data_IF_323349507053
#
_entry.id   IF_323349507053
#
_cell.length_a   1.000
_cell.length_b   1.000
_cell.length_c   1.000
_cell.angle_alpha   90.00
_cell.angle_beta   90.00
_cell.angle_gamma   90.00
#
_symmetry.space_group_name_H-M   'P 1'
#
loop_
_entity.id
_entity.type
_entity.pdbx_description
1 polymer ?
#
# COMPACT_ATOMS: atom_id res chain seq x y z
N UNK A 1 16.14 -20.95 21.39
CA UNK A 1 16.84 -21.58 20.07
C UNK A 1 17.85 -20.84 19.69
N UNK A 2 19.06 -20.89 19.79
CA UNK A 2 20.34 -20.02 19.32
C UNK A 2 20.41 -18.88 18.72
N UNK A 3 20.73 -17.85 18.70
CA UNK A 3 21.29 -16.81 17.69
C UNK A 3 22.31 -17.56 16.54
N UNK A 4 22.34 -17.99 15.65
CA UNK A 4 22.92 -18.95 14.93
C UNK A 4 24.10 -17.36 14.60
N UNK A 5 24.49 -17.05 15.17
CA UNK A 5 25.90 -16.16 14.61
C UNK A 5 26.35 -16.89 13.50
N UNK A 6 26.04 -16.75 12.17
CA UNK A 6 27.10 -17.33 10.64
C UNK A 6 28.16 -16.86 11.37
N UNK A 7 29.22 -17.20 11.70
CA UNK A 7 30.97 -16.38 11.72
C UNK A 7 31.01 -16.90 10.11
N UNK A 8 31.60 -15.73 9.30
CA UNK A 8 32.03 -15.78 8.35
C UNK A 8 33.35 -15.40 8.51
N UNK A 9 34.63 -16.11 8.14
CA UNK A 9 36.09 -15.78 7.83
C UNK A 9 35.77 -14.66 7.41
N UNK A 10 36.77 -13.82 8.54
CA UNK A 10 37.30 -12.38 8.30
C UNK A 10 37.63 -12.27 6.48
N UNK A 11 38.33 -12.75 5.87
CA UNK A 11 38.32 -12.95 4.10
C UNK A 11 36.84 -12.81 3.42
N UNK A 12 35.45 -13.05 3.81
CA UNK A 12 34.43 -12.88 3.46
C UNK A 12 33.49 -12.03 3.96
N UNK A 13 33.90 -11.22 5.19
CA UNK A 13 32.86 -10.48 5.75
C UNK A 13 32.18 -9.75 4.79
N UNK A 14 31.00 -9.73 4.63
CA UNK A 14 29.70 -9.02 3.57
C UNK A 14 29.68 -7.74 4.64
N UNK A 15 30.23 -6.93 3.96
CA UNK A 15 30.00 -4.85 4.19
C UNK A 15 28.60 -4.77 3.50
N UNK A 16 28.03 -4.49 4.76
CA UNK A 16 26.67 -4.02 4.91
C UNK A 16 26.76 -2.17 4.76
N UNK A 17 25.90 -1.38 3.81
CA UNK A 17 26.03 0.00 3.83
C UNK A 17 24.91 0.31 3.15
N UNK A 18 24.03 1.08 4.50
CA UNK A 18 22.30 2.05 4.36
C UNK A 18 23.15 3.29 4.13
N UNK A 19 22.81 4.64 3.48
CA UNK A 19 22.45 5.42 3.63
C UNK A 19 21.72 6.41 4.39
N UNK A 20 20.68 5.76 4.89
CA UNK A 20 19.14 5.94 5.68
C UNK A 20 19.11 5.10 6.19
N UNK A 21 18.06 5.49 7.86
CA UNK A 21 17.14 4.64 8.54
C UNK A 21 15.88 3.83 7.29
N UNK A 22 15.53 2.81 7.93
CA UNK A 22 14.76 2.11 7.19
C UNK A 22 13.69 1.37 8.01
N UNK A 23 12.52 1.27 8.26
CA UNK A 23 11.50 0.09 8.84
C UNK A 23 12.14 -1.31 8.72
N UNK A 24 11.69 -2.27 9.27
CA UNK A 24 11.41 -3.49 9.21
C UNK A 24 10.04 -4.72 9.91
N UNK A 25 9.72 -5.37 9.58
CA UNK A 25 9.12 -6.27 10.98
C UNK A 25 9.84 -7.40 11.18
N UNK A 26 10.30 -7.28 12.50
CA UNK A 26 11.62 -8.13 12.98
C UNK A 26 10.70 -9.62 13.55
N UNK A 27 11.50 -10.67 14.00
CA UNK A 27 10.77 -11.86 13.92
C UNK A 27 9.74 -12.00 15.18
N UNK A 28 9.05 -11.20 15.82
CA UNK A 28 8.31 -11.16 16.38
C UNK A 28 7.15 -10.41 16.12
N UNK A 29 7.10 -10.08 14.71
CA UNK A 29 6.22 -9.43 13.90
C UNK A 29 5.84 -7.71 14.59
N UNK A 30 6.67 -7.71 15.07
CA UNK A 30 6.91 -5.69 15.33
C UNK A 30 7.19 -5.16 14.39
N UNK A 31 7.00 -3.58 13.71
CA UNK A 31 7.57 -2.76 13.73
C UNK A 31 8.58 -2.46 13.99
N UNK A 32 9.97 -1.76 13.44
CA UNK A 32 11.25 -1.44 14.22
C UNK A 32 12.01 -0.68 13.46
N UNK A 33 12.35 0.18 13.43
CA UNK A 33 13.30 1.23 13.12
C UNK A 33 14.97 0.67 12.64
N UNK A 34 15.30 0.66 12.21
CA UNK A 34 16.81 0.20 11.96
C UNK A 34 17.56 1.68 11.71
N UNK A 35 19.02 1.56 12.31
CA UNK A 35 19.81 2.79 12.34
C UNK A 35 20.47 2.69 10.87
N UNK A 36 21.52 4.05 10.14
CA UNK A 36 22.14 3.83 9.62
C UNK A 36 23.12 2.75 9.27
N UNK A 37 23.50 2.20 8.11
CA UNK A 37 24.51 1.18 8.22
C UNK A 37 23.74 -0.26 9.24
N UNK A 38 23.13 -0.65 9.97
CA UNK A 38 22.27 -1.21 10.46
C UNK A 38 21.17 -2.24 9.72
N UNK A 39 21.76 -3.79 9.98
CA UNK A 39 20.91 -4.47 8.63
C UNK A 39 19.95 -4.77 9.69
N UNK A 40 18.54 -5.23 8.70
CA UNK A 40 17.30 -5.53 8.88
C UNK A 40 17.52 -7.13 8.69
N UNK A 41 16.56 -7.79 9.97
CA UNK A 41 16.82 -9.22 10.30
C UNK A 41 15.11 -9.40 10.59
N UNK A 42 14.33 -9.90 9.58
CA UNK A 42 12.97 -10.08 9.66
C UNK A 42 13.06 -11.86 10.09
N UNK A 43 11.70 -12.28 9.78
CA UNK A 43 10.97 -13.61 9.91
C UNK A 43 12.67 -14.90 9.18
N UNK A 44 11.60 -14.34 7.66
CA UNK A 44 12.72 -14.87 6.89
C UNK A 44 14.29 -14.77 6.45
N UNK A 45 15.15 -14.01 7.67
CA UNK A 45 16.62 -13.62 7.25
C UNK A 45 16.33 -12.24 7.28
N UNK A 46 17.70 -11.87 6.93
CA UNK A 46 18.54 -10.74 6.23
C UNK A 46 17.71 -9.79 5.21
N UNK A 47 16.87 -8.95 5.31
CA UNK A 47 16.36 -8.03 4.28
C UNK A 47 17.37 -7.48 3.52
N UNK A 48 17.30 -7.85 2.24
CA UNK A 48 18.00 -7.17 1.12
C UNK A 48 17.13 -6.98 0.18
N UNK A 49 17.38 -5.51 -0.03
CA UNK A 49 16.47 -4.86 -1.14
C UNK A 49 17.48 -4.04 -1.97
N UNK A 50 16.81 -3.97 -3.16
CA UNK A 50 17.46 -2.00 -4.40
C UNK A 50 16.61 -0.75 -3.34
N UNK A 51 17.16 0.17 -3.90
CA UNK A 51 16.46 1.51 -3.67
C UNK A 51 15.35 1.49 -3.51
N UNK A 52 14.45 1.84 -3.30
CA UNK A 52 13.31 2.19 -3.23
C UNK A 52 13.06 3.18 -2.57
N UNK A 53 11.42 4.11 -3.49
CA UNK A 53 11.41 5.56 -3.18
C UNK A 53 9.69 5.05 -2.79
N UNK A 54 9.25 5.83 -1.63
CA UNK A 54 8.19 6.14 -1.23
C UNK A 54 7.58 7.09 -1.77
N UNK A 55 6.55 7.33 -2.81
CA UNK A 55 5.84 8.26 -3.63
C UNK A 55 4.40 8.57 -3.00
N UNK A 56 4.12 7.38 -1.95
CA UNK A 56 2.84 7.65 -0.56
C UNK A 56 3.15 8.94 0.29
N UNK A 57 3.03 10.35 0.27
CA UNK A 57 3.34 10.94 1.56
C UNK A 57 2.69 10.37 2.71
N UNK A 58 3.00 10.76 3.65
CA UNK A 58 2.83 10.38 4.98
C UNK A 58 2.36 9.17 5.07
N UNK A 59 2.58 8.26 4.64
CA UNK A 59 2.28 7.13 4.82
C UNK A 59 2.25 6.35 6.09
N UNK A 60 2.69 6.88 7.27
CA UNK A 60 2.24 7.08 8.55
C UNK A 60 1.39 7.56 9.38
N UNK A 61 0.95 8.49 8.68
CA UNK A 61 -0.02 9.31 8.82
C UNK A 61 -0.99 9.69 8.08
N UNK A 62 -2.39 8.82 8.79
CA UNK A 62 -3.39 8.90 7.83
C UNK A 62 -4.18 9.92 7.41
N UNK A 63 -4.39 10.51 8.90
CA UNK A 63 -4.85 12.03 9.00
C UNK A 63 -4.68 12.78 7.68
N UNK A 64 -3.38 12.78 7.58
CA UNK A 64 -2.68 13.63 6.12
C UNK A 64 -2.97 13.52 4.98
N UNK A 65 -3.60 11.90 4.25
CA UNK A 65 -3.49 11.71 3.40
C UNK A 65 -4.40 12.35 2.50
N UNK A 66 -4.22 12.79 1.22
CA UNK A 66 -4.68 12.88 -0.08
C UNK A 66 -6.13 12.31 -0.28
N UNK A 67 -7.13 12.82 0.10
CA UNK A 67 -8.58 12.38 0.51
C UNK A 67 -10.13 13.08 0.05
N UNK A 68 -10.73 12.13 -0.87
CA UNK A 68 -11.83 12.53 -1.25
C UNK A 68 -12.38 13.50 -0.13
N UNK A 69 -12.71 14.98 -0.28
CA UNK A 69 -14.14 15.96 0.59
C UNK A 69 -15.06 15.28 1.52
N UNK A 70 -15.40 13.96 0.72
CA UNK A 70 -16.52 13.47 1.36
C UNK A 70 -16.12 12.16 2.51
N UNK A 71 -14.44 12.00 2.45
CA UNK A 71 -14.16 10.83 3.06
C UNK A 71 -13.86 11.45 4.23
N UNK A 72 -14.51 11.12 5.73
CA UNK A 72 -13.50 11.94 7.20
C UNK A 72 -12.45 10.33 7.65
N UNK A 73 -11.46 10.91 8.61
CA UNK A 73 -10.83 10.19 9.31
C UNK A 73 -11.11 10.35 10.49
N UNK A 74 -12.17 9.21 11.13
CA UNK A 74 -12.95 9.32 12.45
C UNK A 74 -11.88 9.24 13.47
N UNK A 75 -10.97 8.03 13.08
CA UNK A 75 -9.89 7.85 13.98
C UNK A 75 -8.91 7.49 13.58
N UNK A 76 -7.81 8.20 14.72
CA UNK A 76 -6.58 7.58 14.35
C UNK A 76 -5.62 6.66 15.75
N UNK A 77 -4.85 5.44 15.36
CA UNK A 77 -4.77 4.79 16.64
C UNK A 77 -3.03 4.40 15.90
N UNK A 78 -3.06 3.35 17.00
CA UNK A 78 -1.96 2.48 16.56
C UNK A 78 -1.87 0.84 16.94
N UNK A 79 -1.97 0.09 16.53
CA UNK A 79 -2.02 -1.28 16.77
C UNK A 79 -0.66 -2.12 17.42
N UNK A 80 -1.18 -2.78 18.12
CA UNK A 80 0.18 -3.59 18.77
C UNK A 80 1.52 -4.05 18.53
N UNK A 81 1.29 -3.77 16.82
CA UNK A 81 2.77 -3.80 16.64
C UNK A 81 3.41 -2.89 15.95
N UNK A 82 2.88 -1.60 16.29
CA UNK A 82 3.43 -0.09 16.41
C UNK A 82 2.81 0.44 14.96
N UNK A 83 2.46 -0.14 14.12
CA UNK A 83 1.88 0.22 12.68
C UNK A 83 0.70 1.47 12.82
N UNK A 84 0.67 2.89 12.54
CA UNK A 84 -0.31 4.08 12.75
C UNK A 84 -1.85 3.10 11.47
N UNK A 85 -2.98 3.60 11.99
CA UNK A 85 -3.80 3.52 11.44
C UNK A 85 -4.60 4.62 11.30
N UNK A 86 -5.79 4.43 10.65
CA UNK A 86 -6.71 5.71 10.62
C UNK A 86 -8.27 4.71 10.15
N UNK A 87 -8.99 5.01 10.41
CA UNK A 87 -10.47 4.48 10.69
C UNK A 87 -11.11 5.44 9.46
N UNK A 88 -11.02 5.30 8.26
CA UNK A 88 -12.21 5.92 7.22
C UNK A 88 -13.70 5.69 6.90
N UNK A 89 -14.04 6.58 6.76
CA UNK A 89 -15.65 6.83 7.06
C UNK A 89 -16.34 7.72 5.68
N UNK A 90 -17.35 7.23 5.35
CA UNK A 90 -17.93 7.97 4.09
C UNK A 90 -18.65 9.30 5.20
N UNK A 91 -18.97 10.13 3.80
CA UNK A 91 -19.77 11.21 4.74
C UNK A 91 -21.07 10.79 4.47
N UNK A 92 -22.45 11.19 5.77
CA UNK A 92 -23.39 10.89 5.56
C UNK A 92 -24.29 11.30 3.96
N UNK A 93 -23.85 12.31 3.39
CA UNK A 93 -24.22 12.90 1.82
C UNK A 93 -24.30 12.06 1.13
N UNK A 94 -23.34 10.45 1.41
CA UNK A 94 -23.02 9.89 0.24
C UNK A 94 -24.07 8.72 0.19
N UNK A 95 -24.77 8.15 2.02
CA UNK A 95 -25.67 7.15 1.58
C UNK A 95 -26.73 6.95 0.79
N UNK A 96 -26.70 5.98 -0.09
CA UNK A 96 -27.30 5.38 -1.49
C UNK A 96 -27.06 5.80 -2.61
N UNK A 97 -25.44 6.60 -2.12
CA UNK A 97 -25.00 6.66 -3.77
C UNK A 97 -24.39 5.26 -4.00
N UNK A 98 -23.98 5.19 -5.41
CA UNK A 98 -22.58 4.20 -5.92
C UNK A 98 -21.36 5.15 -6.46
N UNK A 99 -20.67 5.39 -5.50
CA UNK A 99 -19.34 5.97 -5.70
C UNK A 99 -18.26 5.52 -4.84
N UNK A 100 -17.44 5.98 -5.63
CA UNK A 100 -15.67 5.80 -5.73
C UNK A 100 -15.04 7.02 -4.62
N UNK A 101 -14.22 6.17 -3.89
CA UNK A 101 -13.86 7.27 -3.00
C UNK A 101 -12.56 7.53 -2.71
N UNK A 102 -11.17 8.19 -3.02
CA UNK A 102 -9.92 8.01 -2.52
C UNK A 102 -9.94 8.36 -1.12
N UNK A 103 -8.81 7.37 -0.78
CA UNK A 103 -8.44 7.74 0.63
C UNK A 103 -7.14 7.99 0.81
N UNK A 104 -6.65 7.11 0.20
CA UNK A 104 -5.15 8.09 -0.34
C UNK A 104 -4.56 8.06 -1.77
N UNK A 105 -4.07 9.38 -1.90
CA UNK A 105 -3.91 9.35 -3.89
C UNK A 105 -1.81 9.88 -3.16
N UNK A 106 -1.52 9.47 -4.59
CA UNK A 106 0.08 9.72 -5.11
C UNK A 106 -0.52 10.97 -6.37
N UNK A 107 -0.38 12.36 -5.77
CA UNK A 107 -0.52 13.54 -6.37
C UNK A 107 -0.33 13.46 -7.97
N UNK A 108 -0.56 14.43 -8.76
CA UNK A 108 0.18 14.32 -10.50
C UNK A 108 1.74 14.88 -10.36
N UNK A 109 1.84 15.89 -9.57
CA UNK A 109 3.28 16.47 -8.65
C UNK A 109 4.27 15.24 -8.34
N UNK A 110 3.71 14.37 -7.30
CA UNK A 110 4.45 13.22 -7.13
C UNK A 110 4.31 11.82 -7.68
N UNK A 111 4.20 12.23 -8.76
CA UNK A 111 4.19 10.88 -10.46
C UNK A 111 5.23 10.03 -9.96
N UNK A 112 5.12 8.63 -10.34
CA UNK A 112 6.23 8.06 -10.04
C UNK A 112 6.87 8.17 -12.09
N UNK A 113 7.91 8.47 -12.41
CA UNK A 113 8.63 8.83 -13.21
C UNK A 113 9.25 7.06 -13.54
N UNK A 114 8.36 6.51 -14.70
CA UNK A 114 9.02 5.18 -15.60
C UNK A 114 9.75 5.20 -16.32
N UNK A 115 9.85 6.37 -17.15
CA UNK A 115 10.62 6.71 -18.42
C UNK A 115 11.84 5.80 -18.34
N UNK A 116 12.95 6.13 -17.49
CA UNK A 116 14.08 5.46 -17.05
C UNK A 116 13.98 3.98 -16.96
N UNK A 117 15.14 3.23 -16.31
CA UNK A 117 14.87 1.93 -15.84
C UNK A 117 13.60 1.30 -14.80
N UNK A 118 13.19 2.38 -14.03
CA UNK A 118 12.14 1.94 -13.32
C UNK A 118 10.66 1.80 -14.42
N UNK A 119 10.57 0.42 -14.26
CA UNK A 119 9.14 0.41 -14.95
C UNK A 119 8.07 -0.60 -14.34
N UNK A 120 8.35 -0.32 -13.07
CA UNK A 120 7.34 -1.02 -12.41
C UNK A 120 6.79 -0.13 -11.30
N UNK A 121 5.36 0.42 -10.64
CA UNK A 121 4.63 0.81 -9.96
C UNK A 121 4.31 -0.33 -8.96
N UNK A 122 4.41 -0.07 -7.53
CA UNK A 122 3.63 -1.09 -6.81
C UNK A 122 3.16 -0.27 -5.69
N UNK A 123 1.88 -0.39 -5.32
CA UNK A 123 1.60 0.45 -4.23
C UNK A 123 0.58 -0.81 -3.40
N UNK A 124 0.99 -0.45 -2.16
CA UNK A 124 0.63 -1.25 -1.01
C UNK A 124 -0.32 -1.10 0.28
N UNK A 125 -1.11 -1.67 0.95
CA UNK A 125 -1.82 -1.05 2.35
C UNK A 125 -2.10 -2.31 3.10
N UNK A 126 -2.31 -1.93 4.45
CA UNK A 126 -2.88 -2.87 5.48
C UNK A 126 -4.73 -1.97 5.26
N UNK A 127 -5.39 -2.82 5.51
CA UNK A 127 -6.63 -2.61 5.90
C UNK A 127 -7.49 -3.90 6.77
N UNK A 128 -8.46 -3.14 7.50
CA UNK A 128 -9.74 -4.10 8.24
C UNK A 128 -10.54 -3.41 8.48
N UNK A 129 -11.97 -4.26 8.12
CA UNK A 129 -12.96 -3.52 8.11
C UNK A 129 -13.85 -5.33 8.23
N UNK A 130 -15.00 -4.97 9.13
CA UNK A 130 -16.08 -6.05 9.39
C UNK A 130 -16.94 -6.10 8.20
N UNK A 131 -17.01 -5.15 6.97
CA UNK A 131 -18.08 -4.78 6.34
C UNK A 131 -17.47 -5.55 5.10
N UNK A 132 -18.49 -5.31 3.99
CA UNK A 132 -18.08 -6.28 2.90
C UNK A 132 -18.03 -5.18 1.99
N UNK A 133 -17.04 -4.24 1.64
CA UNK A 133 -16.62 -3.72 0.69
C UNK A 133 -15.73 -3.62 -0.24
N UNK A 134 -15.19 -3.04 -1.20
CA UNK A 134 -14.25 -2.86 -2.06
C UNK A 134 -13.41 -2.28 -1.87
N UNK A 135 -11.94 -2.49 -1.43
CA UNK A 135 -10.66 -1.74 -1.44
C UNK A 135 -10.33 -1.72 -3.24
N UNK A 136 -10.08 -0.68 -3.30
CA UNK A 136 -9.19 -0.38 -5.06
C UNK A 136 -7.95 0.18 -5.22
N UNK A 137 -7.04 -0.51 -5.76
CA UNK A 137 -5.81 0.12 -5.68
C UNK A 137 -5.86 0.38 -7.48
N UNK A 138 -5.90 1.89 -7.69
CA UNK A 138 -5.80 2.36 -8.71
C UNK A 138 -4.42 2.62 -9.34
N UNK A 139 -4.64 2.39 -10.84
CA UNK A 139 -3.06 3.08 -11.50
C UNK A 139 -3.50 3.78 -12.61
N UNK A 140 -3.02 5.18 -12.69
CA UNK A 140 -3.30 6.11 -14.09
C UNK A 140 -1.66 6.76 -14.65
N UNK A 141 -2.17 6.53 -16.23
CA UNK A 141 -0.64 7.14 -16.47
C UNK A 141 -1.19 8.47 -16.53
N UNK A 142 0.21 9.64 -16.52
CA UNK A 142 0.23 10.73 -16.42
C UNK A 142 1.28 11.12 -17.47
N UNK A 143 0.55 12.53 -18.59
CA UNK A 143 1.59 12.71 -19.16
C UNK A 143 2.23 14.20 -18.98
N UNK A 144 1.88 14.91 -18.01
CA UNK A 144 2.55 16.24 -17.64
C UNK A 144 1.51 17.20 -17.31
N UNK A 145 -0.08 16.65 -18.00
CA UNK A 145 -1.20 17.38 -18.32
C UNK A 145 -2.31 16.68 -18.01
N UNK A 146 -2.49 15.47 -18.25
CA UNK A 146 -3.54 14.41 -17.75
C UNK A 146 -3.44 13.54 -17.37
N UNK A 147 -4.31 12.71 -16.75
CA UNK A 147 -4.29 11.76 -16.16
C UNK A 147 -5.39 10.89 -17.32
N UNK A 148 -4.53 9.62 -17.45
CA UNK A 148 -5.91 8.27 -18.03
C UNK A 148 -5.36 6.81 -17.55
N UNK A 149 -6.56 6.71 -17.36
CA UNK A 149 -6.66 5.18 -17.10
C UNK A 149 -6.13 3.85 -17.34
N UNK A 150 -5.46 3.25 -16.48
CA UNK A 150 -4.49 2.19 -16.92
C UNK A 150 -5.19 0.86 -16.21
N UNK A 151 -5.82 1.38 -14.64
CA UNK A 151 -6.81 -0.17 -14.19
C UNK A 151 -6.68 0.06 -12.62
N UNK A 152 -7.23 -1.39 -12.55
CA UNK A 152 -7.13 -1.29 -10.32
C UNK A 152 -7.06 -2.76 -10.59
N UNK A 153 -6.62 -3.03 -9.14
CA UNK A 153 -7.26 -4.29 -9.00
C UNK A 153 -7.93 -3.73 -7.46
N UNK A 154 -8.73 -4.73 -7.57
CA UNK A 154 -10.44 -4.64 -6.67
C UNK A 154 -10.26 -5.83 -5.62
N UNK A 155 -9.96 -5.47 -4.46
CA UNK A 155 -10.59 -6.56 -3.59
C UNK A 155 -11.31 -6.56 -2.86
N UNK A 156 -12.69 -7.34 -2.70
CA UNK A 156 -13.59 -7.69 -1.73
C UNK A 156 -13.02 -7.87 -0.36
N UNK A 157 -13.22 -7.13 0.75
CA UNK A 157 -12.86 -6.98 1.94
C UNK A 157 -13.23 -8.52 2.85
N UNK A 158 -14.41 -9.03 2.14
CA UNK A 158 -14.80 -10.33 2.85
C UNK A 158 -14.10 -11.76 2.18
N UNK A 159 -14.45 -11.57 0.95
CA UNK A 159 -13.66 -12.83 0.29
C UNK A 159 -12.20 -12.96 0.19
N UNK A 160 -12.09 -11.32 0.41
CA UNK A 160 -10.36 -11.52 -0.58
C UNK A 160 -10.49 -11.90 -2.17
N UNK A 161 -11.51 -11.97 -2.71
CA UNK A 161 -11.16 -12.02 -3.92
C UNK A 161 -10.50 -10.88 -4.51
N UNK A 162 -9.28 -11.51 -5.24
CA UNK A 162 -9.37 -9.86 -6.26
C UNK A 162 -9.68 -9.91 -7.62
N UNK A 163 -10.18 -9.52 -8.15
CA UNK A 163 -10.19 -8.54 -9.33
C UNK A 163 -9.24 -7.87 -9.97
N UNK A 164 -8.85 -7.65 -11.61
CA UNK A 164 -8.08 -7.20 -12.30
C UNK A 164 -8.64 -6.34 -13.51
N UNK A 165 -8.95 -5.03 -14.05
CA UNK A 165 -9.65 -4.40 -14.87
C UNK A 165 -8.88 -3.78 -15.58
N UNK A 166 -9.46 -3.19 -16.37
CA UNK A 166 -8.35 -1.63 -16.86
C UNK A 166 -7.98 -2.19 -18.66
N UNK A 167 -7.28 -0.73 -18.77
CA UNK A 167 -7.03 -1.20 -20.54
C UNK A 167 -5.24 -1.71 -20.59
N UNK A 168 -5.05 -1.44 -19.18
CA UNK A 168 -3.64 -2.70 -19.01
C UNK A 168 -3.56 -3.72 -17.93
N UNK A 169 -4.67 -3.99 -17.49
CA UNK A 169 -5.23 -5.37 -17.19
C UNK A 169 -4.10 -6.38 -17.19
N UNK A 170 -3.54 -6.99 -18.62
CA UNK A 170 -2.56 -8.38 -18.52
C UNK A 170 -0.84 -7.55 -18.21
N UNK A 171 -0.65 -6.73 -17.50
CA UNK A 171 0.44 -5.50 -17.17
C UNK A 171 0.33 -5.43 -15.61
N UNK A 172 -0.89 -6.00 -15.24
CA UNK A 172 -1.37 -5.48 -13.45
C UNK A 172 -1.44 -6.67 -12.84
N UNK A 173 -0.62 -6.90 -11.67
CA UNK A 173 -0.69 -8.02 -10.80
C UNK A 173 -0.71 -7.52 -9.39
N UNK A 174 -1.95 -8.38 -8.87
CA UNK A 174 -2.15 -8.39 -7.43
C UNK A 174 -1.74 -9.18 -6.63
N UNK A 175 -1.78 -8.99 -5.03
CA UNK A 175 -1.87 -10.36 -4.18
C UNK A 175 -2.40 -9.81 -2.83
N UNK A 176 -3.27 -10.37 -2.44
CA UNK A 176 -3.66 -9.82 -0.97
C UNK A 176 -3.47 -11.67 -0.23
N UNK A 177 -3.15 -11.06 1.20
CA UNK A 177 -3.02 -11.71 2.35
C UNK A 177 -3.05 -11.10 3.67
N UNK A 178 -4.01 -12.19 4.36
CA UNK A 178 -4.56 -12.08 5.50
C UNK A 178 -3.83 -12.45 6.71
N UNK A 179 -3.44 -12.32 7.12
CA UNK A 179 -3.65 -12.23 9.21
C UNK A 179 -4.12 -12.38 10.20
N UNK A 180 -4.68 -13.81 9.97
CA UNK A 180 -5.39 -14.67 10.92
C UNK A 180 -5.74 -14.77 12.09
N UNK A 181 -4.47 -13.94 12.71
CA UNK A 181 -4.14 -13.62 13.76
C UNK A 181 -4.71 -12.07 14.91
N UNK A 182 -4.47 -11.34 13.82
CA UNK A 182 -4.73 -9.81 14.01
C UNK A 182 -5.95 -9.46 13.48
N UNK A 183 -6.70 -9.99 12.33
CA UNK A 183 -7.54 -9.61 11.38
C UNK A 183 -7.09 -8.65 10.25
N UNK A 184 -5.98 -8.39 10.08
CA UNK A 184 -5.31 -7.15 9.12
C UNK A 184 -5.18 -7.64 8.40
N UNK A 185 -5.34 -7.13 6.78
CA UNK A 185 -5.24 -7.55 5.53
C UNK A 185 -4.31 -6.84 4.50
N UNK A 186 -2.78 -7.48 4.30
CA UNK A 186 -2.32 -6.82 3.58
C UNK A 186 -2.45 -6.75 1.88
N UNK A 187 -2.44 -5.84 0.90
CA UNK A 187 -2.78 -5.66 -0.31
C UNK A 187 -1.78 -5.07 -1.02
N UNK A 188 -0.98 -5.41 -2.20
CA UNK A 188 -0.10 -5.12 -2.78
C UNK A 188 -0.55 -5.07 -4.21
N UNK A 189 -0.90 -4.27 -5.31
CA UNK A 189 -0.72 -3.85 -6.65
C UNK A 189 0.63 -3.58 -7.30
N UNK A 190 0.90 -4.30 -8.35
CA UNK A 190 2.10 -3.91 -8.66
C UNK A 190 1.60 -3.36 -10.51
N UNK A 191 2.28 -2.31 -11.34
CA UNK A 191 1.61 -1.99 -12.70
C UNK A 191 3.05 -2.00 -13.02
N UNK A 192 3.01 -2.77 -14.51
CA UNK A 192 4.36 -2.75 -15.24
C UNK A 192 4.18 -1.65 -16.41
N UNK A 193 5.34 -0.59 -15.49
CA UNK A 193 5.01 0.36 -17.63
C UNK A 193 5.36 -0.31 -18.75
N UNK A 194 4.62 0.36 -19.78
CA UNK A 194 5.16 0.11 -21.37
C UNK A 194 5.65 1.17 -21.81
N UNK A 195 4.42 2.27 -21.95
CA UNK A 195 4.70 3.60 -22.91
C UNK A 195 4.54 5.29 -22.11
N UNK A 196 4.20 4.51 -20.88
CA UNK A 196 4.03 5.93 -19.57
C UNK A 196 5.45 6.70 -19.37
N UNK A 197 5.54 7.77 -19.27
CA UNK A 197 6.38 8.80 -18.62
C UNK A 197 5.84 8.48 -16.88
N UNK A 198 5.03 8.32 -16.88
CA UNK A 198 4.73 8.74 -15.00
C UNK A 198 3.62 8.21 -15.15
N UNK A 199 3.43 7.56 -13.76
CA UNK A 199 2.44 6.89 -13.11
C UNK A 199 1.83 7.27 -11.84
N UNK A 200 0.38 7.44 -11.85
CA UNK A 200 -0.12 7.63 -10.51
C UNK A 200 -0.77 6.52 -9.91
N UNK A 201 -0.83 6.26 -8.41
CA UNK A 201 -1.75 5.55 -8.04
C UNK A 201 -2.74 6.26 -6.76
N UNK A 202 -3.95 5.58 -6.58
CA UNK A 202 -4.86 6.08 -5.50
C UNK A 202 -5.29 4.87 -4.78
N UNK A 203 -5.43 4.69 -3.44
CA UNK A 203 -6.34 4.08 -2.46
C UNK A 203 -7.43 4.02 -2.64
N UNK A 204 -8.37 3.24 -2.51
CA UNK A 204 -9.77 3.68 -3.38
C UNK A 204 -10.56 2.97 -2.13
N UNK A 205 -11.81 3.51 -1.50
CA UNK A 205 -13.30 2.52 -0.87
C UNK A 205 -13.78 2.83 -2.20
N UNK A 206 -14.53 1.50 -2.63
CA UNK A 206 -15.85 1.64 -2.98
C UNK A 206 -17.28 0.89 -2.43
N UNK A 207 -18.40 0.73 -2.56
CA UNK A 207 -19.28 -0.43 -1.67
C UNK A 207 -19.08 -1.30 -3.07
N UNK A 208 -19.65 -2.66 -1.70
CA UNK A 208 -19.30 -3.81 -3.00
C UNK A 208 -20.15 -3.41 -4.54
N UNK A 209 -19.85 -4.54 -4.99
CA UNK A 209 -20.70 -4.41 -6.53
C UNK A 209 -21.85 -4.32 -6.73
N UNK A 210 -22.75 -3.09 -7.58
CA UNK A 210 -24.32 -3.58 -7.17
C UNK A 210 -24.74 -2.57 -6.15
N UNK A 211 -23.73 -2.02 -5.20
CA UNK A 211 -24.36 -1.76 -4.31
C UNK A 211 -24.16 -0.33 -3.83
N UNK A 212 -24.72 0.37 -3.08
CA UNK A 212 -24.52 1.83 -2.68
C UNK A 212 -23.84 2.08 -0.92
N UNK A 213 -23.43 3.26 -1.25
CA UNK A 213 -22.84 3.70 0.69
C UNK A 213 -24.11 3.22 1.67
N UNK A 214 -23.61 2.79 2.75
CA UNK A 214 -24.55 2.56 3.97
C UNK A 214 -24.32 3.53 4.54
N UNK A 215 -24.68 3.57 6.01
CA UNK A 215 -24.56 4.12 6.72
C UNK A 215 -23.72 3.18 7.89
N UNK A 216 -22.33 4.20 8.54
CA UNK A 216 -21.47 3.56 9.04
C UNK A 216 -20.73 3.08 8.41
N UNK A 217 -20.39 2.89 7.22
CA UNK A 217 -19.21 1.98 6.45
C UNK A 217 -18.12 2.99 6.23
N UNK A 218 -17.18 1.69 7.04
CA UNK A 218 -16.00 2.20 7.16
C UNK A 218 -14.48 1.37 6.81
N UNK A 219 -13.36 1.31 6.41
CA UNK A 219 -12.41 0.48 6.45
C UNK A 219 -11.07 0.83 6.97
#
# INVERSE_FOLDING_TARGET
IGDNVVQVASDKQVNFSRASTATYINKSGELKTAEINEPRFEKEGLLIEGQRTNYMLNSATPASWGKSANMNVAEVGTDSFGFTYGKFVCNESLIGQSTTLNMAVVSTSGAVDVSGDNKCVTTSCRFKTDLELLLRIRFEAFDGSASSNLGYAIVNTRSLLVEITGVAADRLTARVNKDEATGWIFVEATIQASKETYITSAIQYAPKKGGVVESGDYI
#
